data_IF_446484631482
#
_entry.id   IF_446484631482
#
_cell.length_a   1.000
_cell.length_b   1.000
_cell.length_c   1.000
_cell.angle_alpha   90.00
_cell.angle_beta   90.00
_cell.angle_gamma   90.00
#
_symmetry.space_group_name_H-M   'P 1'
#
loop_
_entity.id
_entity.type
_entity.pdbx_description
1 polymer ?
#
# COMPACT_ATOMS: atom_id res chain seq x y z
N UNK A 1 -33.54 1.96 12.36
CA UNK A 1 -34.69 0.38 12.02
C UNK A 1 -33.38 -0.54 11.28
N UNK A 2 -31.89 0.19 11.00
CA UNK A 2 -31.14 -0.51 10.61
C UNK A 2 -30.06 -0.99 11.79
N UNK A 3 -30.20 -0.70 12.69
CA UNK A 3 -29.12 -1.05 13.92
C UNK A 3 -29.16 -2.67 14.36
N UNK A 4 -30.69 -3.18 14.76
CA UNK A 4 -30.63 -4.93 15.24
C UNK A 4 -29.97 -5.69 14.59
N UNK A 5 -30.03 -5.82 12.97
CA UNK A 5 -29.28 -5.99 12.26
C UNK A 5 -27.99 -6.96 12.05
N UNK A 6 -27.08 -5.63 12.37
CA UNK A 6 -26.00 -5.39 12.56
C UNK A 6 -25.46 -6.32 13.63
N UNK A 7 -26.18 -6.25 14.92
CA UNK A 7 -25.37 -6.36 16.30
C UNK A 7 -25.68 -7.97 16.00
N UNK A 8 -26.38 -8.90 15.51
CA UNK A 8 -26.46 -10.23 15.26
C UNK A 8 -25.72 -10.63 14.35
N UNK A 9 -24.91 -9.99 13.16
CA UNK A 9 -24.38 -10.50 12.36
C UNK A 9 -22.49 -10.41 13.21
N UNK A 10 -22.29 -9.60 14.31
CA UNK A 10 -21.84 -9.62 15.09
C UNK A 10 -21.66 -10.36 16.17
N UNK A 11 -22.68 -11.10 16.59
CA UNK A 11 -22.81 -12.21 17.35
C UNK A 11 -22.10 -13.31 16.85
N UNK A 12 -22.58 -13.91 15.15
CA UNK A 12 -22.30 -14.77 14.46
C UNK A 12 -20.73 -15.11 14.55
N UNK A 13 -20.15 -13.58 14.08
CA UNK A 13 -18.98 -13.83 13.38
C UNK A 13 -17.69 -14.23 14.79
N UNK A 14 -18.18 -13.87 16.00
CA UNK A 14 -17.26 -14.44 17.29
C UNK A 14 -17.01 -16.25 17.43
N UNK A 15 -17.40 -17.02 16.37
CA UNK A 15 -17.33 -17.99 16.79
C UNK A 15 -16.38 -18.89 15.99
N UNK A 16 -15.51 -18.95 15.53
CA UNK A 16 -14.63 -19.76 15.09
C UNK A 16 -13.62 -19.37 14.49
N UNK A 17 -13.04 -18.42 14.29
CA UNK A 17 -11.33 -18.08 14.05
C UNK A 17 -10.15 -17.36 14.48
N UNK A 18 -9.77 -17.41 14.34
CA UNK A 18 -8.70 -16.16 15.03
C UNK A 18 -8.63 -14.81 14.06
N UNK A 19 -9.38 -14.63 13.51
CA UNK A 19 -9.55 -13.58 12.88
C UNK A 19 -10.42 -13.12 13.33
N UNK A 20 -9.77 -11.12 13.58
CA UNK A 20 -10.30 -10.08 14.47
C UNK A 20 -10.86 -8.98 13.39
N UNK A 21 -12.00 -8.66 13.74
CA UNK A 21 -12.70 -6.92 13.42
C UNK A 21 -12.71 -6.02 14.02
N UNK A 22 -12.95 -4.75 13.42
CA UNK A 22 -13.07 -3.66 13.91
C UNK A 22 -14.42 -2.72 13.18
N UNK A 23 -15.02 -1.96 13.51
CA UNK A 23 -16.00 -1.25 12.87
C UNK A 23 -15.70 -0.06 12.15
N UNK A 24 -16.73 1.11 12.03
CA UNK A 24 -16.47 2.37 11.51
C UNK A 24 -16.45 3.24 12.81
N UNK A 25 -17.53 2.78 13.64
CA UNK A 25 -18.24 3.09 15.07
C UNK A 25 -16.78 2.51 16.22
N UNK A 26 -16.35 1.98 16.41
CA UNK A 26 -15.13 1.53 17.06
C UNK A 26 -13.81 2.03 17.51
N UNK A 27 -13.75 1.74 18.60
CA UNK A 27 -12.76 3.39 19.21
C UNK A 27 -11.14 2.80 18.25
N UNK A 28 -11.10 1.42 18.09
CA UNK A 28 -10.10 1.33 17.45
C UNK A 28 -9.68 0.98 15.81
N UNK A 29 -10.87 1.59 15.42
CA UNK A 29 -10.61 1.75 13.97
C UNK A 29 -9.97 2.45 13.13
N UNK A 30 -9.10 2.16 12.26
CA UNK A 30 -8.21 3.33 11.70
C UNK A 30 -8.05 5.19 11.62
N UNK A 31 -7.96 5.30 12.12
CA UNK A 31 -7.96 7.16 11.68
C UNK A 31 -8.01 7.24 10.24
N UNK A 32 -7.11 6.74 9.68
CA UNK A 32 -6.34 7.56 8.62
C UNK A 32 -7.64 6.77 7.69
N UNK A 33 -8.53 5.57 8.04
CA UNK A 33 -9.34 5.24 6.67
C UNK A 33 -11.37 5.66 7.30
N UNK A 34 -11.11 6.44 8.42
CA UNK A 34 -12.15 7.54 8.42
C UNK A 34 -12.34 8.64 7.53
N UNK A 35 -11.03 8.80 7.20
CA UNK A 35 -10.99 10.14 6.31
C UNK A 35 -11.27 10.13 4.71
N UNK A 36 -11.15 8.47 4.62
CA UNK A 36 -11.41 8.07 2.97
C UNK A 36 -12.96 8.43 2.40
N UNK A 37 -13.44 8.75 1.06
CA UNK A 37 -14.66 9.45 0.89
C UNK A 37 -15.78 7.82 0.95
N UNK A 38 -14.95 6.38 1.00
CA UNK A 38 -15.51 5.62 1.07
C UNK A 38 -15.37 4.60 2.13
N UNK A 39 -14.97 4.97 3.55
CA UNK A 39 -14.75 3.79 4.44
C UNK A 39 -14.96 2.72 4.68
N UNK A 40 -14.14 1.19 4.66
CA UNK A 40 -15.57 0.05 5.11
C UNK A 40 -16.34 0.22 6.32
N UNK A 41 -17.60 -0.27 6.81
CA UNK A 41 -17.86 -0.18 7.23
C UNK A 41 -17.86 -1.13 8.56
N UNK A 42 -16.61 -2.46 7.95
CA UNK A 42 -16.08 -3.22 8.84
C UNK A 42 -15.06 -3.80 8.20
N UNK A 43 -14.09 -3.63 9.24
CA UNK A 43 -12.59 -4.02 8.53
C UNK A 43 -12.04 -5.64 9.48
N UNK A 44 -11.89 -6.47 8.58
CA UNK A 44 -11.54 -7.73 9.30
C UNK A 44 -10.00 -8.07 9.01
N UNK A 45 -9.14 -8.22 10.26
CA UNK A 45 -7.38 -8.19 10.18
C UNK A 45 -7.43 -9.39 10.78
N UNK A 46 -5.58 -9.68 10.46
CA UNK A 46 -5.09 -10.96 11.11
C UNK A 46 -3.92 -9.76 11.68
N UNK A 47 -3.31 -10.08 12.50
CA UNK A 47 -1.70 -9.41 13.36
C UNK A 47 -2.30 -7.87 13.94
N UNK A 48 -0.92 -7.02 13.98
CA UNK A 48 -1.16 -6.06 14.75
C UNK A 48 -2.18 -5.09 13.90
N UNK A 49 -3.21 -4.19 14.44
CA UNK A 49 -3.94 -3.20 14.06
C UNK A 49 -2.97 -1.84 14.25
N UNK A 50 -1.86 -1.81 14.81
CA UNK A 50 -1.42 -0.82 15.38
C UNK A 50 -0.20 0.20 14.49
N UNK A 51 -0.12 -1.12 13.73
CA UNK A 51 0.90 -0.89 12.08
C UNK A 51 -0.08 0.26 11.12
N UNK A 52 -0.93 0.15 10.93
CA UNK A 52 -1.92 1.40 10.06
C UNK A 52 -1.89 2.71 10.62
N UNK A 53 -1.07 2.79 11.97
CA UNK A 53 -1.20 4.19 13.06
C UNK A 53 0.70 4.79 12.64
N UNK A 54 1.34 3.73 11.76
CA UNK A 54 3.06 4.26 11.67
C UNK A 54 2.93 5.17 10.09
N UNK A 55 4.03 5.75 10.06
CA UNK A 55 4.76 6.38 8.93
C UNK A 55 4.62 4.99 8.29
N UNK A 56 4.17 5.22 6.89
CA UNK A 56 3.96 4.13 5.78
C UNK A 56 4.25 4.89 4.35
N UNK A 57 4.41 3.39 3.38
CA UNK A 57 4.46 4.09 2.39
C UNK A 57 3.94 2.81 1.45
N UNK A 58 2.44 2.99 0.50
CA UNK A 58 1.88 1.91 -0.02
C UNK A 58 2.81 2.17 -1.57
N UNK A 59 3.11 1.03 -1.34
CA UNK A 59 3.82 0.42 -2.70
C UNK A 59 3.43 -0.55 -4.13
N UNK A 60 3.13 0.02 -5.22
CA UNK A 60 2.38 -0.18 -6.49
C UNK A 60 3.28 -0.15 -7.60
N UNK A 61 3.26 -0.95 -8.62
CA UNK A 61 3.50 -1.17 -10.13
C UNK A 61 3.06 -2.48 -10.70
N UNK A 62 3.72 -3.13 -11.55
CA UNK A 62 3.34 -3.80 -12.73
C UNK A 62 3.20 -5.39 -11.95
N UNK A 63 2.60 -5.98 -12.31
CA UNK A 63 1.90 -7.51 -12.29
C UNK A 63 2.86 -8.22 -12.24
N UNK A 64 4.00 -7.99 -13.89
CA UNK A 64 4.87 -8.29 -14.35
C UNK A 64 5.80 -7.38 -14.56
N UNK A 65 6.98 -7.14 -13.43
CA UNK A 65 7.75 -5.97 -13.45
C UNK A 65 8.44 -6.87 -14.69
N UNK A 66 9.96 -5.58 -15.06
CA UNK A 66 11.33 -5.89 -15.69
C UNK A 66 12.30 -6.53 -14.69
N UNK A 67 13.31 -6.86 -15.14
CA UNK A 67 14.59 -6.98 -14.11
C UNK A 67 14.64 -5.68 -13.67
N UNK A 68 14.56 -4.89 -14.06
CA UNK A 68 14.88 -3.39 -13.63
C UNK A 68 14.04 -3.19 -12.64
N UNK A 69 12.52 -3.00 -13.20
CA UNK A 69 11.35 -3.22 -12.00
C UNK A 69 11.60 -3.60 -10.90
N UNK A 70 12.13 -5.06 -10.80
CA UNK A 70 12.26 -5.86 -9.85
C UNK A 70 13.17 -5.43 -8.73
N UNK A 71 14.52 -5.13 -9.19
CA UNK A 71 15.48 -4.28 -8.48
C UNK A 71 15.33 -2.61 -8.24
N UNK A 72 14.52 -2.59 -8.92
CA UNK A 72 13.98 -1.14 -8.25
C UNK A 72 13.48 -1.17 -6.74
N UNK A 73 12.27 -1.94 -7.35
CA UNK A 73 11.34 -2.51 -5.86
C UNK A 73 11.68 -2.90 -4.83
N UNK A 74 12.88 -4.55 -5.13
CA UNK A 74 13.52 -4.54 -3.87
C UNK A 74 14.51 -3.57 -3.36
N UNK A 75 15.31 -3.16 -3.81
CA UNK A 75 16.21 -1.38 -3.18
C UNK A 75 15.40 -0.19 -2.97
N UNK A 76 14.37 -0.03 -3.04
CA UNK A 76 13.15 0.63 -2.39
C UNK A 76 12.23 -0.11 -1.12
N UNK A 77 12.43 -1.38 -1.30
CA UNK A 77 11.32 -1.86 -0.14
C UNK A 77 12.44 -1.99 0.71
N UNK A 78 13.62 -2.58 0.78
CA UNK A 78 14.42 -2.62 1.53
C UNK A 78 15.42 -0.90 2.53
N UNK A 79 15.33 -0.27 2.03
CA UNK A 79 15.72 0.73 2.48
C UNK A 79 14.38 1.62 3.08
N UNK A 80 13.15 1.31 2.73
CA UNK A 80 12.26 1.62 3.12
C UNK A 80 11.82 1.05 4.99
N UNK A 81 12.15 -0.34 5.40
CA UNK A 81 12.11 -1.01 5.87
C UNK A 81 13.45 -1.18 6.96
N UNK A 82 14.26 -0.55 6.78
CA UNK A 82 15.56 -0.12 7.40
C UNK A 82 15.01 1.06 7.82
N UNK A 83 14.95 1.93 7.44
CA UNK A 83 14.15 3.38 8.61
C UNK A 83 12.74 3.08 8.70
N UNK A 84 12.35 1.95 9.34
CA UNK A 84 11.21 1.47 9.95
C UNK A 84 9.91 1.96 9.33
N UNK A 85 9.69 2.06 7.88
CA UNK A 85 8.61 2.63 7.66
C UNK A 85 7.85 1.51 7.14
N UNK A 86 6.29 1.28 7.67
CA UNK A 86 5.33 0.46 7.57
C UNK A 86 5.79 0.20 5.22
N UNK A 87 5.70 -0.89 5.01
CA UNK A 87 5.21 -1.08 3.66
C UNK A 87 4.32 -1.68 3.34
N UNK A 88 3.18 -0.84 2.31
CA UNK A 88 1.58 -1.05 2.47
C UNK A 88 1.65 -1.81 1.08
N UNK A 89 1.09 -3.09 0.63
CA UNK A 89 0.51 -3.06 -1.01
C UNK A 89 -0.96 -4.13 -0.94
N UNK A 90 -1.31 -4.90 -2.14
CA UNK A 90 -2.20 -5.43 -2.39
C UNK A 90 -1.93 -6.49 -2.18
N UNK A 91 -0.30 -7.20 -2.17
CA UNK A 91 -0.30 -8.77 -2.19
C UNK A 91 -0.10 -9.48 -3.47
N UNK A 92 -0.73 -8.52 -4.26
CA UNK A 92 -1.16 -8.95 -6.17
C UNK A 92 0.61 -9.39 -6.26
N UNK A 93 0.61 -10.39 -7.30
CA UNK A 93 2.02 -10.67 -7.82
C UNK A 93 2.92 -9.67 -8.64
N UNK A 94 4.09 -9.75 -8.87
CA UNK A 94 4.67 -9.22 -9.18
C UNK A 94 5.37 -8.03 -8.34
N UNK A 95 5.19 -6.55 -8.40
CA UNK A 95 5.55 -5.34 -7.67
C UNK A 95 5.59 -5.54 -5.94
N UNK A 96 4.11 -5.96 -5.67
CA UNK A 96 3.47 -5.99 -4.41
C UNK A 96 4.35 -7.31 -3.77
N UNK A 97 4.30 -7.93 -4.04
CA UNK A 97 4.87 -9.51 -3.85
C UNK A 97 6.32 -9.41 -3.73
N UNK A 98 7.08 -8.63 -4.37
CA UNK A 98 8.49 -8.49 -4.12
C UNK A 98 8.53 -7.25 -3.09
N UNK A 99 8.32 -6.52 -2.95
CA UNK A 99 7.96 -5.64 -1.77
C UNK A 99 7.58 -5.95 -0.64
N UNK A 100 6.74 -7.05 -0.04
CA UNK A 100 6.32 -7.19 1.10
C UNK A 100 8.02 -8.34 1.37
N UNK A 101 7.87 -9.25 0.28
CA UNK A 101 9.19 -10.74 0.71
C UNK A 101 10.60 -9.91 1.11
N UNK A 102 10.98 -8.64 0.50
CA UNK A 102 12.27 -7.87 0.69
C UNK A 102 11.82 -7.12 2.15
N UNK A 103 10.83 -6.35 1.99
CA UNK A 103 10.39 -5.83 3.90
C UNK A 103 10.38 -6.58 4.81
N UNK A 104 9.77 -7.87 4.31
CA UNK A 104 9.87 -8.81 5.53
C UNK A 104 11.27 -9.67 5.88
N UNK A 105 12.21 -9.39 5.43
CA UNK A 105 14.00 -9.74 5.63
C UNK A 105 14.26 -8.90 6.61
N UNK A 106 13.82 -7.83 6.78
CA UNK A 106 14.13 -6.56 7.66
C UNK A 106 13.53 -6.02 8.93
N UNK A 107 12.67 -6.05 8.72
CA UNK A 107 11.04 -6.06 9.48
C UNK A 107 9.51 -6.26 9.07
N UNK A 108 9.02 -6.46 10.35
CA UNK A 108 7.47 -7.25 10.58
C UNK A 108 6.67 -6.01 10.01
N UNK A 109 7.31 -4.86 9.71
CA UNK A 109 6.06 -3.54 9.66
C UNK A 109 5.89 -3.53 8.04
N UNK A 110 4.80 -4.37 8.02
CA UNK A 110 4.21 -4.46 6.64
C UNK A 110 2.94 -5.19 6.60
N UNK A 111 1.72 -4.22 5.81
CA UNK A 111 0.08 -4.39 5.73
C UNK A 111 -0.14 -4.91 4.03
N UNK A 112 -0.54 -5.77 4.25
CA UNK A 112 -1.12 -6.46 3.12
C UNK A 112 -2.94 -6.24 3.18
N UNK A 113 -3.48 -5.63 1.98
CA UNK A 113 -4.69 -5.42 1.62
C UNK A 113 -5.29 -6.18 0.69
N UNK A 114 -6.15 -7.45 1.29
CA UNK A 114 -6.46 -8.56 0.06
C UNK A 114 -7.72 -8.06 -0.44
N UNK A 115 -7.93 -8.51 -1.87
CA UNK A 115 -9.30 -8.55 -2.21
C UNK A 115 -10.19 -9.46 -1.85
N UNK A 116 -10.23 -10.57 -1.31
CA UNK A 116 -10.91 -11.51 -1.02
C UNK A 116 -11.44 -11.55 0.97
N UNK A 117 -11.93 -12.51 1.02
CA UNK A 117 -12.15 -12.41 2.89
C UNK A 117 -11.03 -12.82 3.27
N UNK A 118 -10.98 -12.32 4.70
CA UNK A 118 -9.64 -12.05 5.59
C UNK A 118 -9.04 -13.75 5.71
N UNK A 119 -10.05 -14.63 5.59
CA UNK A 119 -9.43 -15.86 5.97
C UNK A 119 -9.11 -16.80 4.03
N UNK A 120 -9.01 -15.85 3.30
CA UNK A 120 -8.61 -16.31 1.86
C UNK A 120 -7.23 -15.86 1.39
N UNK A 121 -6.61 -16.46 0.35
CA UNK A 121 -5.25 -15.52 -0.04
C UNK A 121 -5.77 -15.61 -1.53
N UNK A 122 -4.71 -14.37 -2.19
CA UNK A 122 -4.71 -14.43 -3.52
C UNK A 122 -3.57 -13.18 -4.03
N UNK A 123 -2.85 -13.87 -4.88
CA UNK A 123 -3.08 -14.98 -5.69
C UNK A 123 -2.80 -16.11 -4.82
N UNK A 124 -2.84 -17.38 -5.45
CA UNK A 124 -2.57 -18.66 -4.86
C UNK A 124 -1.22 -18.90 -4.47
N UNK A 125 -0.83 -18.32 -5.09
CA UNK A 125 1.01 -18.81 -5.53
C UNK A 125 2.08 -17.73 -4.24
N UNK A 126 0.92 -16.75 -3.34
CA UNK A 126 1.51 -16.39 -2.02
C UNK A 126 0.49 -16.76 -0.78
N UNK A 127 0.38 -17.93 -0.56
CA UNK A 127 -0.02 -18.65 -0.35
C UNK A 127 1.03 -19.06 1.47
N UNK A 128 2.32 -18.95 1.34
CA UNK A 128 3.23 -19.04 2.11
C UNK A 128 3.54 -17.67 2.39
N UNK A 129 3.65 -16.77 1.80
CA UNK A 129 3.86 -15.09 2.11
C UNK A 129 2.45 -14.76 2.74
N UNK A 130 1.28 -15.02 2.82
CA UNK A 130 0.30 -14.86 3.84
C UNK A 130 0.11 -15.63 4.97
N UNK A 131 0.83 -16.72 5.10
CA UNK A 131 0.81 -17.37 6.34
C UNK A 131 1.81 -16.70 7.07
N UNK A 132 3.07 -16.14 6.68
CA UNK A 132 4.01 -15.10 7.34
C UNK A 132 3.26 -14.27 7.94
N UNK A 133 2.67 -13.21 6.67
CA UNK A 133 2.17 -12.33 7.17
C UNK A 133 1.08 -11.91 8.63
N UNK A 134 0.35 -13.03 8.60
CA UNK A 134 -0.60 -13.62 9.61
C UNK A 134 -0.09 -14.13 10.77
N UNK A 135 1.39 -14.03 11.05
CA UNK A 135 2.41 -14.06 12.20
C UNK A 135 2.95 -12.83 12.98
N UNK A 136 3.77 -12.25 11.50
CA UNK A 136 4.74 -11.19 12.15
C UNK A 136 4.03 -9.61 11.04
N UNK A 137 3.28 -9.76 10.34
CA UNK A 137 2.51 -8.56 9.69
C UNK A 137 1.32 -8.22 10.24
N UNK A 138 0.51 -7.77 9.53
CA UNK A 138 -1.03 -6.97 9.39
C UNK A 138 -1.90 -7.51 7.89
N UNK A 139 -2.31 -8.48 7.80
CA UNK A 139 -3.51 -8.18 6.87
C UNK A 139 -4.80 -7.98 7.08
N UNK A 140 -5.31 -7.24 5.98
CA UNK A 140 -6.67 -6.35 6.26
C UNK A 140 -7.56 -6.80 5.04
N UNK A 141 -9.15 -6.45 5.17
CA UNK A 141 -9.83 -6.94 4.37
C UNK A 141 -11.44 -6.36 5.02
N UNK A 142 -11.96 -5.95 4.14
CA UNK A 142 -13.02 -5.14 4.04
C UNK A 142 -14.52 -6.46 3.76
N UNK A 143 -13.90 -7.22 3.23
CA UNK A 143 -14.86 -8.42 2.71
C UNK A 143 -14.86 -9.53 4.04
N UNK A 144 -16.65 -10.41 3.93
CA UNK A 144 -16.51 -11.26 4.98
C UNK A 144 -15.67 -12.70 4.12
N UNK A 145 -15.65 -13.27 5.55
CA UNK A 145 -14.48 -14.57 5.67
C UNK A 145 -15.13 -15.57 4.45
N UNK A 146 -14.27 -15.84 3.97
CA UNK A 146 -14.41 -16.86 2.57
C UNK A 146 -14.97 -16.33 1.10
N UNK A 147 -14.98 -15.49 1.26
CA UNK A 147 -15.38 -14.47 0.09
C UNK A 147 -14.21 -14.44 -0.99
N UNK A 148 -15.02 -15.36 -1.71
CA UNK A 148 -13.86 -15.77 -3.32
C UNK A 148 -13.66 -14.12 -3.80
N UNK A 149 -12.78 -13.90 -4.35
CA UNK A 149 -12.21 -12.70 -4.95
C UNK A 149 -12.98 -12.21 -6.59
N UNK A 150 -13.48 -10.94 -6.88
CA UNK A 150 -13.91 -10.98 -7.88
C UNK A 150 -13.34 -9.51 -8.30
N UNK A 151 -13.58 -9.35 -9.67
CA UNK A 151 -12.40 -8.27 -10.44
C UNK A 151 -12.72 -7.18 -9.42
N UNK A 152 -13.88 -6.45 -9.71
CA UNK A 152 -14.24 -5.79 -8.95
C UNK A 152 -13.30 -5.03 -7.50
N UNK A 153 -13.47 -6.26 -6.39
CA UNK A 153 -12.82 -6.25 -5.44
C UNK A 153 -11.20 -5.75 -5.45
N UNK A 154 -10.26 -6.14 -6.88
CA UNK A 154 -9.30 -6.47 -6.87
C UNK A 154 -9.28 -4.51 -6.96
N UNK A 155 -9.71 -4.00 -7.87
CA UNK A 155 -9.70 -2.25 -7.70
C UNK A 155 -10.20 -1.16 -6.81
N UNK A 156 -11.24 -1.96 -6.51
CA UNK A 156 -12.09 -1.57 -4.68
C UNK A 156 -11.24 -1.49 -3.70
N UNK A 157 -10.02 -2.19 -3.56
CA UNK A 157 -9.06 -2.39 -2.23
C UNK A 157 -8.04 -1.36 -2.51
N UNK A 158 -7.72 -0.96 -3.72
CA UNK A 158 -6.31 0.16 -3.72
C UNK A 158 -7.08 1.72 -3.03
N UNK A 159 -7.88 1.81 -2.91
CA UNK A 159 -8.62 2.80 -1.60
C UNK A 159 -8.33 2.89 -0.52
N UNK A 160 -8.36 1.73 -0.31
CA UNK A 160 -8.02 1.29 1.18
C UNK A 160 -5.92 1.20 1.33
N UNK A 161 -5.58 0.67 0.03
CA UNK A 161 -4.07 0.91 0.45
C UNK A 161 -3.63 2.20 0.28
N UNK A 162 -3.84 2.90 -0.43
CA UNK A 162 -3.49 4.36 -0.69
C UNK A 162 -4.23 4.67 0.84
N UNK A 163 -5.97 4.51 1.49
CA UNK A 163 -6.09 5.52 2.39
C UNK A 163 -5.21 4.88 3.77
N UNK A 164 -5.15 4.14 3.88
CA UNK A 164 -4.10 3.72 4.73
C UNK A 164 -2.56 4.48 5.16
N UNK A 165 -1.97 4.81 3.80
CA UNK A 165 -0.86 4.97 3.59
C UNK A 165 -0.42 6.70 3.78
N UNK A 166 0.79 7.05 3.80
CA UNK A 166 0.90 8.08 3.88
C UNK A 166 1.54 9.25 2.49
N UNK A 167 2.25 7.93 1.91
CA UNK A 167 2.71 8.22 0.53
C UNK A 167 2.37 6.88 -0.16
N UNK A 168 2.17 7.04 -1.79
CA UNK A 168 2.36 6.40 -2.75
C UNK A 168 3.44 6.28 -3.33
N UNK A 169 4.30 4.94 -3.76
CA UNK A 169 5.55 4.62 -4.47
C UNK A 169 4.92 4.07 -5.95
N UNK A 170 4.84 4.52 -6.85
CA UNK A 170 4.91 3.34 -8.21
C UNK A 170 6.83 2.95 -8.81
N UNK A 171 6.80 1.80 -8.80
CA UNK A 171 8.24 1.15 -8.94
C UNK A 171 7.92 1.16 -10.32
N UNK A 172 7.40 0.62 -11.16
CA UNK A 172 7.28 0.17 -12.45
C UNK A 172 5.42 -0.15 -12.53
N UNK A 173 5.24 0.80 -13.85
CA UNK A 173 4.01 0.17 -14.46
C UNK A 173 3.95 0.62 -16.08
N UNK A 174 2.92 -0.21 -16.66
CA UNK A 174 3.13 -0.55 -18.15
C UNK A 174 2.10 0.78 -18.37
N UNK A 175 2.15 1.73 -19.89
CA UNK A 175 1.08 2.43 -19.94
C UNK A 175 0.04 1.94 -20.23
N UNK A 176 -1.02 2.93 -19.34
CA UNK A 176 -2.55 2.76 -19.53
C UNK A 176 -3.11 1.71 -18.13
N UNK A 177 -1.86 1.16 -16.87
CA UNK A 177 -1.66 0.29 -16.63
C UNK A 177 -3.35 0.55 -15.66
N UNK A 178 -4.08 -1.30 -14.73
CA UNK A 178 -4.94 -0.53 -13.92
C UNK A 178 -4.57 0.03 -12.52
N UNK A 179 -3.09 -0.37 -12.03
CA UNK A 179 -2.43 -0.02 -11.13
C UNK A 179 -2.29 1.58 -10.79
N UNK A 180 -2.51 2.62 -12.30
CA UNK A 180 -2.84 3.88 -12.09
C UNK A 180 -4.07 4.37 -11.18
N UNK A 181 -5.08 3.60 -11.06
CA UNK A 181 -6.44 3.80 -10.23
C UNK A 181 -5.97 4.17 -8.72
N UNK A 182 -4.65 3.48 -7.85
CA UNK A 182 -4.18 4.14 -6.72
C UNK A 182 -4.03 5.33 -6.46
N UNK A 183 -2.96 6.01 -7.89
CA UNK A 183 -2.95 7.33 -8.25
C UNK A 183 -3.90 8.11 -7.78
N UNK A 184 -5.64 8.31 -8.50
CA UNK A 184 -6.35 8.44 -8.88
C UNK A 184 -6.78 8.62 -6.67
N UNK A 185 -6.83 7.29 -6.42
CA UNK A 185 -7.15 7.74 -5.05
C UNK A 185 -6.24 8.46 -3.98
N UNK A 186 -4.94 8.09 -3.84
CA UNK A 186 -4.04 9.25 -3.27
C UNK A 186 -4.49 10.48 -3.76
N UNK A 187 -4.39 10.91 -4.77
CA UNK A 187 -4.99 12.59 -5.35
C UNK A 187 -6.13 12.51 -4.36
N UNK A 188 -7.43 12.05 -4.72
CA UNK A 188 -8.42 12.03 -4.11
C UNK A 188 -8.50 12.44 -2.64
N UNK A 189 -7.10 11.34 -1.53
CA UNK A 189 -7.10 11.89 -0.30
C UNK A 189 -6.07 12.99 0.24
N UNK A 190 -5.42 13.66 -0.79
CA UNK A 190 -4.43 14.48 -0.75
C UNK A 190 -3.19 14.12 -0.48
N UNK A 191 -2.45 12.90 -0.58
CA UNK A 191 -1.01 12.16 -0.77
C UNK A 191 -0.42 12.74 -1.86
N UNK A 192 0.97 12.37 -1.49
CA UNK A 192 1.98 12.45 -2.70
C UNK A 192 2.28 11.45 -3.40
N UNK A 193 2.71 11.14 -4.46
CA UNK A 193 2.71 10.00 -5.35
C UNK A 193 4.20 10.39 -6.24
N UNK A 194 5.08 9.18 -5.75
CA UNK A 194 6.21 9.22 -5.80
C UNK A 194 6.31 7.83 -7.42
N UNK A 195 7.23 8.17 -8.33
CA UNK A 195 7.24 7.42 -9.35
C UNK A 195 8.58 7.01 -9.86
N UNK A 196 9.25 6.00 -9.86
CA UNK A 196 10.52 5.80 -10.31
C UNK A 196 10.43 6.28 -11.74
N UNK A 197 11.41 6.86 -12.56
CA UNK A 197 11.66 6.99 -13.97
C UNK A 197 11.82 5.36 -14.61
N UNK A 198 10.90 5.52 -16.13
CA UNK A 198 11.44 4.20 -16.88
C UNK A 198 12.68 4.91 -17.90
N UNK A 199 13.49 3.64 -18.24
CA UNK A 199 14.31 3.93 -19.61
C UNK A 199 13.32 4.48 -20.84
N UNK A 200 13.77 5.62 -21.40
CA UNK A 200 12.81 6.15 -22.37
C UNK A 200 12.70 5.17 -23.77
N UNK A 201 13.83 4.53 -23.75
CA UNK A 201 14.18 3.25 -25.07
C UNK A 201 12.50 2.06 -24.47
N UNK A 202 12.88 1.57 -23.08
CA UNK A 202 11.49 0.94 -22.97
C UNK A 202 9.92 1.48 -23.19
N UNK A 203 9.50 0.51 -23.99
CA UNK A 203 8.30 1.54 -25.12
C UNK A 203 6.90 0.34 -23.70
N UNK A 204 7.34 -0.54 -23.40
CA UNK A 204 6.35 -1.53 -22.45
C UNK A 204 5.93 -0.76 -21.32
N UNK A 205 7.07 0.10 -20.51
CA UNK A 205 7.14 0.23 -19.09
C UNK A 205 6.96 2.00 -19.02
N UNK A 206 6.05 2.61 -19.93
CA UNK A 206 6.35 4.25 -19.65
C UNK A 206 5.03 4.63 -18.74
N UNK A 207 4.54 3.77 -18.03
CA UNK A 207 3.42 4.44 -17.36
C UNK A 207 4.29 5.31 -16.15
N UNK A 208 5.44 5.18 -15.52
CA UNK A 208 5.84 6.11 -14.51
C UNK A 208 6.19 7.34 -15.11
N UNK A 209 6.46 7.39 -16.28
CA UNK A 209 7.31 8.40 -16.81
C UNK A 209 5.79 9.42 -17.40
N UNK A 210 4.77 8.64 -17.56
CA UNK A 210 3.72 9.61 -17.99
C UNK A 210 2.84 9.84 -16.48
N UNK A 211 3.11 9.16 -15.77
CA UNK A 211 2.45 9.88 -14.32
C UNK A 211 3.61 10.70 -13.72
N UNK A 212 4.71 10.92 -14.06
CA UNK A 212 5.75 11.98 -13.72
C UNK A 212 5.77 13.41 -14.85
N UNK A 213 5.50 12.72 -15.85
CA UNK A 213 4.91 14.85 -16.45
C UNK A 213 3.18 15.16 -16.11
N UNK A 214 2.38 14.05 -15.18
CA UNK A 214 1.46 14.24 -14.91
C UNK A 214 1.25 15.41 -13.62
N UNK A 215 2.74 15.13 -13.00
CA UNK A 215 2.98 16.14 -11.15
C UNK A 215 3.20 15.16 -10.47
N UNK A 216 3.57 13.20 -10.72
CA UNK A 216 3.96 12.44 -9.76
C UNK A 216 5.50 13.14 -9.49
N UNK A 217 5.49 12.69 -8.40
CA UNK A 217 7.28 13.06 -7.74
C UNK A 217 8.25 12.32 -8.28
N UNK A 218 9.23 13.06 -8.99
CA UNK A 218 10.24 11.68 -9.34
C UNK A 218 10.85 11.44 -9.04
N UNK A 219 11.62 10.13 -8.57
CA UNK A 219 12.42 9.79 -7.22
C UNK A 219 13.25 8.86 -7.99
N UNK A 220 14.71 9.34 -7.51
CA UNK A 220 15.89 8.77 -8.11
C UNK A 220 16.75 7.99 -7.23
N UNK A 221 16.74 8.08 -6.54
CA UNK A 221 16.94 7.42 -4.80
C UNK A 221 15.49 6.84 -3.94
N UNK A 222 15.86 5.87 -3.03
CA UNK A 222 15.00 5.72 -1.76
C UNK A 222 14.97 7.08 -0.78
N UNK A 223 16.38 8.08 -0.68
CA UNK A 223 16.31 8.95 0.47
C UNK A 223 15.06 9.87 -0.50
N UNK A 224 15.32 10.37 -1.62
CA UNK A 224 14.43 11.15 -1.96
C UNK A 224 12.82 10.99 -1.44
N UNK A 225 12.14 9.87 -1.29
CA UNK A 225 10.59 9.33 -0.35
C UNK A 225 11.23 9.57 1.25
N UNK A 226 11.82 10.03 1.54
CA UNK A 226 12.16 9.77 2.97
C UNK A 226 12.49 10.84 3.57
N UNK A 227 13.51 12.05 2.82
CA UNK A 227 13.97 13.59 2.93
C UNK A 227 13.43 14.62 2.82
N UNK A 228 12.43 14.38 1.78
CA UNK A 228 11.42 15.39 0.96
C UNK A 228 10.31 15.81 1.89
N UNK A 229 10.09 15.07 2.78
CA UNK A 229 8.65 15.36 3.87
C UNK A 229 9.29 15.83 5.24
N UNK A 230 10.42 16.13 5.55
CA UNK A 230 11.81 16.73 6.28
C UNK A 230 12.71 18.06 6.07
N UNK A 231 12.26 18.53 4.92
CA UNK A 231 12.57 19.59 4.44
C UNK A 231 11.64 20.80 4.98
N UNK A 232 12.07 21.75 5.72
CA UNK A 232 11.77 22.62 6.08
C UNK A 232 12.12 23.59 5.02
N UNK A 233 10.93 24.80 4.59
CA UNK A 233 11.06 25.50 3.57
C UNK A 233 12.43 26.75 4.21
N UNK A 234 12.43 26.21 5.19
CA UNK A 234 13.98 27.27 6.01
C UNK A 234 15.15 26.93 5.45
N UNK A 235 15.18 25.32 5.53
CA UNK A 235 16.56 24.96 4.91
C UNK A 235 17.21 25.03 3.42
N UNK A 236 16.17 25.70 2.23
CA UNK A 236 16.31 25.85 1.38
C UNK A 236 17.03 27.43 1.47
N UNK A 237 17.24 28.29 2.01
CA UNK A 237 17.45 29.90 2.59
C UNK A 237 19.45 29.33 2.53
N UNK A 238 19.81 28.96 3.46
CA UNK A 238 21.38 28.67 3.72
C UNK A 238 21.85 27.59 2.75
N UNK A 239 21.83 27.01 1.26
CA UNK A 239 22.54 26.80 0.54
C UNK A 239 23.27 27.83 -0.21
N UNK A 240 24.56 28.83 -0.05
CA UNK A 240 24.85 29.84 -0.84
C UNK A 240 25.06 29.09 -2.11
N UNK A 241 24.29 29.57 -3.14
CA UNK A 241 25.35 28.88 -4.40
C UNK A 241 26.14 29.32 -4.32
N UNK A 242 27.48 28.90 -4.45
CA UNK A 242 28.79 29.37 -5.12
C UNK A 242 28.95 29.33 -6.13
N UNK A 243 28.43 29.95 -6.82
CA UNK A 243 28.59 30.49 -8.02
C UNK A 243 30.48 31.01 -8.83
N UNK A 244 31.01 29.90 -8.31
CA UNK A 244 32.44 30.00 -9.16
C UNK A 244 31.96 30.88 -10.55
N UNK A 245 32.49 31.41 -11.34
CA UNK A 245 32.65 32.31 -12.52
C UNK A 245 34.32 31.89 -13.05
#
# INVERSE_FOLDING_TARGET
EIMPSLVGSEMCIRDSSSAKFTTLVSDNYPAKLKEISCPPFVLYYHGNLSLVDKKSVAVAGSLKPSEYGKKCTELYADELAKKEDVIITGMQEGVATIALKQAMKISDKVIAVLPCGIDSYYPKQNKELYEAMCKNGLIISEYPRKLEVKKDQIVQRLRLVSGISDKVLLTETETKSKQHIIVSYALEQGKNVYAIPSGVMDKDFQGNNDLIKMGAIIVTSPKDITDLSDIDIKDLDNSEIDMEM
#
